data_IF_648904079662
#
_entry.id   IF_648904079662
#
_cell.length_a   1.000
_cell.length_b   1.000
_cell.length_c   1.000
_cell.angle_alpha   90.00
_cell.angle_beta   90.00
_cell.angle_gamma   90.00
#
_symmetry.space_group_name_H-M   'P 1'
#
loop_
_entity.id
_entity.type
_entity.pdbx_description
1 polymer ?
#
# COMPACT_ATOMS: atom_id res chain seq x y z
N UNK A 1 -9.43 10.35 -21.39
CA UNK A 1 -10.09 11.21 -21.17
C UNK A 1 -9.15 11.99 -20.81
N UNK A 2 -8.39 13.40 -21.29
CA UNK A 2 -7.36 14.24 -19.60
C UNK A 2 -8.19 14.80 -18.97
N UNK A 3 -8.37 13.89 -17.61
CA UNK A 3 -9.42 14.37 -16.47
C UNK A 3 -8.15 16.36 -15.93
N UNK A 4 -9.25 16.80 -15.83
CA UNK A 4 -8.39 18.47 -15.79
C UNK A 4 -8.11 18.15 -14.21
N UNK A 5 -7.27 19.65 -14.42
CA UNK A 5 -6.05 19.95 -12.44
C UNK A 5 -7.27 20.04 -12.01
N UNK A 6 -8.44 20.66 -12.12
CA UNK A 6 -9.53 20.74 -11.28
C UNK A 6 -10.33 19.57 -10.40
N UNK A 7 -10.17 18.61 -11.24
CA UNK A 7 -11.03 17.48 -10.53
C UNK A 7 -9.70 16.97 -9.38
N UNK A 8 -8.45 16.73 -9.63
CA UNK A 8 -7.71 16.64 -8.46
C UNK A 8 -7.47 17.80 -7.63
N UNK A 9 -7.62 19.44 -8.18
CA UNK A 9 -7.45 19.98 -6.83
C UNK A 9 -8.78 20.03 -6.02
N UNK A 10 -9.79 19.73 -6.71
CA UNK A 10 -11.30 19.53 -6.01
C UNK A 10 -11.66 17.67 -5.33
N UNK A 11 -10.92 16.87 -5.32
CA UNK A 11 -11.11 15.68 -4.52
C UNK A 11 -9.71 15.32 -4.13
N UNK A 12 -8.65 15.64 -4.68
CA UNK A 12 -7.36 15.61 -3.55
C UNK A 12 -6.50 14.30 -4.61
N UNK A 13 -7.35 13.44 -4.68
CA UNK A 13 -6.77 12.26 -5.85
C UNK A 13 -5.66 12.21 -6.62
N UNK A 14 -4.05 11.71 -5.65
CA UNK A 14 -2.92 11.69 -6.41
C UNK A 14 -2.85 10.56 -7.32
N UNK A 15 -2.87 10.39 -8.69
CA UNK A 15 -2.87 9.13 -9.62
C UNK A 15 -1.35 8.52 -9.59
N UNK A 16 -1.63 7.49 -9.58
CA UNK A 16 -0.26 6.82 -9.35
C UNK A 16 0.05 6.94 -11.11
N UNK A 17 1.23 7.46 -10.89
CA UNK A 17 1.81 7.36 -12.39
C UNK A 17 2.25 5.66 -13.26
N UNK A 18 2.02 5.70 -14.59
CA UNK A 18 2.24 4.33 -14.40
C UNK A 18 3.58 3.25 -14.88
N UNK A 19 4.45 4.68 -15.02
CA UNK A 19 5.87 3.70 -14.10
C UNK A 19 5.81 3.36 -12.69
N UNK A 20 5.57 4.08 -11.57
CA UNK A 20 5.61 3.63 -10.62
C UNK A 20 4.55 2.79 -10.16
N UNK A 21 3.40 2.37 -10.84
CA UNK A 21 2.63 1.58 -10.89
C UNK A 21 2.97 -0.02 -11.63
N UNK A 22 3.90 -0.07 -12.72
CA UNK A 22 4.38 -1.24 -13.02
C UNK A 22 6.37 -1.43 -11.86
N UNK A 23 6.78 -0.68 -11.57
CA UNK A 23 7.33 -0.93 -10.56
C UNK A 23 7.16 -1.36 -9.23
N UNK A 24 5.91 -0.96 -8.79
CA UNK A 24 5.15 -1.64 -7.78
C UNK A 24 4.66 -3.16 -7.95
N UNK A 25 4.35 -3.34 -8.84
CA UNK A 25 3.81 -4.73 -9.43
C UNK A 25 5.15 -5.63 -9.90
N UNK A 26 6.12 -5.32 -10.06
CA UNK A 26 7.61 -5.83 -10.33
C UNK A 26 7.90 -6.74 -8.91
N UNK A 27 7.72 -5.45 -8.15
CA UNK A 27 8.77 -5.67 -6.23
C UNK A 27 7.63 -6.50 -5.89
N UNK A 28 6.68 -6.36 -5.93
CA UNK A 28 5.56 -7.45 -5.49
C UNK A 28 5.71 -9.14 -6.51
N UNK A 29 6.22 -9.22 -7.41
CA UNK A 29 6.11 -10.39 -8.37
C UNK A 29 7.21 -11.06 -8.24
N UNK A 30 7.91 -10.48 -7.89
CA UNK A 30 9.74 -10.70 -7.71
C UNK A 30 9.78 -11.82 -6.29
N UNK A 31 8.68 -11.48 -5.42
CA UNK A 31 8.50 -12.56 -4.77
C UNK A 31 7.58 -13.43 -4.47
N UNK A 32 6.90 -13.60 -5.55
CA UNK A 32 5.88 -14.50 -5.39
C UNK A 32 5.75 -15.57 -5.94
N UNK A 33 6.04 -16.90 -5.68
CA UNK A 33 5.33 -17.78 -6.83
C UNK A 33 3.72 -18.08 -7.23
N UNK A 34 4.25 -17.77 -8.83
CA UNK A 34 3.05 -18.09 -9.85
C UNK A 34 1.93 -16.86 -9.84
N UNK A 35 2.58 -15.57 -9.57
CA UNK A 35 1.14 -14.25 -9.44
C UNK A 35 0.38 -14.82 -9.96
N UNK A 36 0.47 -14.77 -11.24
CA UNK A 36 -0.61 -15.19 -12.48
C UNK A 36 -1.70 -16.12 -11.84
N UNK A 37 -1.82 -17.16 -10.69
CA UNK A 37 -2.39 -17.72 -10.36
C UNK A 37 -3.45 -17.00 -8.68
N UNK A 38 -2.98 -15.99 -8.39
CA UNK A 38 -3.61 -14.93 -7.43
C UNK A 38 -4.63 -14.18 -7.76
N UNK A 39 -5.32 -13.39 -6.67
CA UNK A 39 -6.09 -12.02 -6.96
C UNK A 39 -5.38 -11.20 -6.59
N UNK A 40 -5.44 -10.12 -7.73
CA UNK A 40 -5.08 -8.73 -7.48
C UNK A 40 -6.15 -7.65 -6.97
N UNK A 41 -6.37 -7.62 -5.99
CA UNK A 41 -6.83 -6.27 -5.35
C UNK A 41 -6.11 -4.67 -5.64
N UNK A 42 -7.06 -3.99 -5.38
CA UNK A 42 -6.92 -2.31 -5.02
C UNK A 42 -8.62 -2.09 -4.51
N UNK A 43 -8.27 -1.90 -3.18
CA UNK A 43 -9.58 -1.76 -2.29
C UNK A 43 -9.83 0.07 -2.78
N UNK A 44 -8.95 1.04 -3.54
CA UNK A 44 -9.29 2.61 -3.81
C UNK A 44 -8.58 2.77 -5.36
N UNK A 45 -8.52 1.55 -6.21
CA UNK A 45 -8.43 1.98 -7.57
C UNK A 45 -8.25 2.98 -8.04
N UNK A 46 -8.97 4.49 -7.68
CA UNK A 46 -9.51 5.38 -8.72
C UNK A 46 -9.88 4.79 -10.20
N UNK A 47 -9.04 5.52 -11.23
CA UNK A 47 -8.70 5.05 -12.29
C UNK A 47 -7.59 3.77 -12.95
N UNK A 48 -7.62 3.23 -11.72
CA UNK A 48 -7.14 1.50 -11.98
C UNK A 48 -6.01 1.49 -12.61
N UNK A 49 -4.71 2.65 -12.26
CA UNK A 49 -3.28 2.18 -12.95
C UNK A 49 -2.49 1.29 -12.46
N UNK A 50 -2.72 0.54 -10.90
CA UNK A 50 -2.18 -0.52 -10.50
C UNK A 50 -2.49 -1.82 -11.31
N UNK A 51 -3.92 -1.80 -11.52
CA UNK A 51 -4.27 -3.09 -11.69
C UNK A 51 -4.48 -3.11 -13.16
N UNK A 52 -4.41 -1.94 -13.93
CA UNK A 52 -3.66 -1.86 -15.88
C UNK A 52 -2.38 -2.42 -15.58
N UNK A 53 -1.14 -2.03 -15.02
CA UNK A 53 0.47 -2.48 -14.81
C UNK A 53 -0.21 -4.40 -14.53
N UNK A 54 -0.85 -5.07 -13.50
CA UNK A 54 -0.97 -5.88 -13.32
C UNK A 54 -1.02 -6.78 -14.68
N UNK A 55 -2.22 -5.89 -15.32
CA UNK A 55 -3.25 -7.44 -16.32
C UNK A 55 -1.73 -6.84 -17.81
N UNK A 56 -1.10 -5.97 -17.56
CA UNK A 56 0.15 -5.84 -18.96
C UNK A 56 1.12 -6.86 -18.27
N UNK A 57 1.31 -6.68 -17.12
CA UNK A 57 2.62 -7.90 -16.80
C UNK A 57 1.97 -9.02 -17.16
N UNK A 58 0.83 -9.74 -16.34
CA UNK A 58 0.02 -10.66 -16.27
C UNK A 58 -1.73 -10.79 -16.62
N UNK A 59 -1.34 -11.30 -18.17
CA UNK A 59 -2.58 -10.70 -18.48
C UNK A 59 -3.78 -11.76 -18.55
N UNK A 60 -3.49 -12.61 -17.80
CA UNK A 60 -4.77 -13.94 -17.30
C UNK A 60 -4.34 -13.85 -15.61
N UNK A 61 -4.00 -12.61 -15.48
CA UNK A 61 -4.26 -12.95 -13.72
C UNK A 61 -5.90 -12.37 -13.37
N UNK A 62 -6.94 -12.67 -12.41
CA UNK A 62 -7.81 -11.48 -11.94
C UNK A 62 -7.36 -10.67 -11.23
N UNK A 63 -8.03 -9.88 -11.96
CA UNK A 63 -7.82 -8.17 -11.17
C UNK A 63 -9.12 -8.05 -10.91
N UNK A 64 -9.21 -7.33 -9.35
CA UNK A 64 -10.59 -6.33 -9.05
C UNK A 64 -10.08 -5.09 -8.24
N UNK A 65 -11.24 -3.88 -9.02
CA UNK A 65 -10.76 -2.72 -7.86
C UNK A 65 -12.19 -2.44 -7.09
N UNK A 66 -11.89 -1.70 -6.38
CA UNK A 66 -13.18 -0.51 -5.58
C UNK A 66 -12.49 0.71 -5.64
N UNK A 67 -13.48 1.94 -5.65
CA UNK A 67 -13.22 3.17 -5.58
C UNK A 67 -14.29 3.79 -5.20
N UNK A 68 -13.86 4.74 -4.04
CA UNK A 68 -14.97 6.03 -3.91
C UNK A 68 -16.05 6.34 -4.98
N UNK A 69 -15.51 6.73 -5.91
CA UNK A 69 -16.27 7.58 -7.15
C UNK A 69 -16.81 6.36 -8.19
N UNK A 70 -18.17 6.88 -8.43
CA UNK A 70 -18.69 6.23 -9.60
C UNK A 70 -18.02 6.56 -10.73
N UNK A 71 -17.44 7.45 -11.39
CA UNK A 71 -16.96 7.84 -12.81
C UNK A 71 -15.42 6.96 -12.67
N UNK A 72 -15.02 6.64 -11.49
CA UNK A 72 -13.67 6.30 -11.83
C UNK A 72 -13.93 4.04 -11.86
N UNK A 73 -14.99 3.80 -11.40
CA UNK A 73 -15.88 2.80 -11.80
C UNK A 73 -15.68 2.54 -13.13
N UNK A 74 -16.79 3.60 -13.77
CA UNK A 74 -16.92 3.55 -15.30
C UNK A 74 -15.48 3.66 -15.79
N UNK A 75 -14.44 4.78 -15.48
CA UNK A 75 -13.39 4.19 -16.52
C UNK A 75 -12.33 3.68 -15.98
N UNK A 76 -12.64 2.16 -14.76
CA UNK A 76 -11.85 1.21 -14.74
C UNK A 76 -12.82 0.33 -16.13
N UNK A 77 -13.96 0.12 -16.02
CA UNK A 77 -14.40 -1.04 -16.60
C UNK A 77 -14.51 -0.84 -18.47
N UNK A 78 -14.14 0.41 -18.58
CA UNK A 78 -13.90 0.98 -20.40
C UNK A 78 -12.48 0.07 -20.35
N UNK A 79 -11.69 0.12 -19.28
CA UNK A 79 -10.38 -0.61 -19.63
C UNK A 79 -10.46 -2.32 -19.37
N UNK A 80 -11.82 -2.54 -19.08
CA UNK A 80 -11.67 -3.85 -19.01
C UNK A 80 -11.06 -4.23 -17.80
N UNK A 81 -11.25 -3.23 -16.58
CA UNK A 81 -10.90 -4.16 -15.10
C UNK A 81 -12.42 -3.98 -14.71
N UNK A 82 -12.48 -5.27 -14.01
CA UNK A 82 -14.08 -5.21 -13.13
C UNK A 82 -13.88 -4.25 -11.76
N UNK A 83 -14.60 -3.57 -11.07
CA UNK A 83 -15.12 -2.49 -10.80
C UNK A 83 -15.93 -2.21 -10.48
N UNK A 84 -16.20 -2.03 -8.34
CA UNK A 84 -17.33 -1.67 -8.21
C UNK A 84 -16.97 0.04 -6.98
N UNK A 85 -17.81 0.68 -7.36
CA UNK A 85 -18.25 1.66 -5.84
C UNK A 85 -18.45 1.13 -4.86
N UNK A 86 -17.43 1.72 -4.40
CA UNK A 86 -17.28 1.09 -2.82
C UNK A 86 -16.42 2.32 -1.25
N UNK A 87 -17.00 2.82 -0.69
CA UNK A 87 -16.47 3.23 0.61
C UNK A 87 -16.01 2.58 1.07
N UNK A 88 -14.43 2.16 1.17
CA UNK A 88 -13.91 1.39 1.86
C UNK A 88 -13.10 1.90 3.30
N UNK A 89 -14.06 3.16 3.80
CA UNK A 89 -13.73 3.21 5.04
C UNK A 89 -14.88 3.63 5.68
N UNK A 90 -16.44 3.21 5.33
CA UNK A 90 -17.89 3.44 5.59
C UNK A 90 -18.49 2.59 5.58
N UNK A 91 -18.05 1.31 4.73
CA UNK A 91 -18.34 0.56 4.39
C UNK A 91 -18.41 -0.83 5.47
N UNK A 92 -19.25 -1.34 6.61
CA UNK A 92 -19.13 -2.50 6.99
C UNK A 92 -18.27 -3.79 7.12
N UNK A 93 -17.57 -3.99 8.33
CA UNK A 93 -16.44 -4.99 8.11
C UNK A 93 -16.89 -6.12 7.10
N UNK A 94 -18.27 -6.36 7.22
CA UNK A 94 -18.81 -7.95 6.86
C UNK A 94 -19.61 -7.96 5.55
N UNK A 95 -19.46 -6.54 5.01
CA UNK A 95 -20.04 -6.43 3.68
C UNK A 95 -18.65 -5.83 2.89
N UNK A 96 -17.39 -5.58 3.43
CA UNK A 96 -16.09 -4.68 3.17
C UNK A 96 -15.71 -6.18 2.15
N UNK A 97 -15.59 -7.08 1.92
CA UNK A 97 -15.13 -8.33 1.63
C UNK A 97 -15.97 -8.95 0.27
N UNK A 98 -15.48 -8.02 -0.97
CA UNK A 98 -16.10 -8.20 -2.35
C UNK A 98 -16.60 -9.55 -3.08
N UNK A 99 -17.69 -9.95 -3.18
CA UNK A 99 -18.13 -11.43 -3.33
C UNK A 99 -17.09 -11.76 -4.78
N UNK A 100 -16.63 -11.55 -5.51
CA UNK A 100 -15.83 -11.30 -6.54
C UNK A 100 -14.07 -12.16 -6.03
N UNK A 101 -13.99 -12.04 -4.66
CA UNK A 101 -12.81 -12.33 -4.00
C UNK A 101 -12.93 -13.65 -3.32
N UNK A 102 -14.49 -14.25 -2.69
CA UNK A 102 -14.85 -15.24 -2.11
C UNK A 102 -13.64 -16.81 -2.86
N UNK A 103 -13.30 -16.79 -3.71
CA UNK A 103 -12.34 -18.10 -4.34
C UNK A 103 -11.08 -17.62 -3.46
N UNK A 104 -10.46 -16.38 -3.35
CA UNK A 104 -9.19 -16.47 -3.18
C UNK A 104 -8.83 -15.92 -1.57
N UNK A 105 -9.23 -16.28 -1.03
CA UNK A 105 -8.91 -15.72 0.54
C UNK A 105 -7.25 -16.64 0.50
N UNK A 106 -6.82 -17.65 0.05
CA UNK A 106 -5.74 -18.37 0.38
C UNK A 106 -4.39 -17.68 -0.50
N UNK A 107 -5.23 -17.05 -1.93
CA UNK A 107 -4.35 -15.94 -2.89
C UNK A 107 -4.76 -15.02 -3.06
N UNK A 108 -5.01 -13.78 -2.29
CA UNK A 108 -5.21 -12.30 -2.13
C UNK A 108 -4.12 -11.75 -2.23
N UNK A 109 -4.02 -10.86 -2.93
CA UNK A 109 -2.50 -9.81 -2.84
C UNK A 109 -3.37 -8.86 -3.14
N UNK A 110 -3.12 -7.51 -1.88
CA UNK A 110 -3.49 -5.97 -2.21
C UNK A 110 -2.38 -5.27 -2.94
N UNK A 111 -2.82 -4.80 -3.94
CA UNK A 111 -1.70 -3.43 -4.25
C UNK A 111 -2.34 -2.04 -4.42
N UNK A 112 -1.98 -0.93 -3.44
CA UNK A 112 -3.04 0.00 -3.46
C UNK A 112 -2.39 1.20 -3.56
N UNK A 113 -2.83 2.08 -3.30
CA UNK A 113 -2.43 3.94 -3.85
C UNK A 113 -3.39 4.53 -2.76
N UNK A 114 -3.14 4.57 -1.49
CA UNK A 114 -4.66 4.87 -1.03
C UNK A 114 -4.39 6.45 -0.57
N UNK A 115 -5.31 7.75 -0.32
CA UNK A 115 -5.46 8.93 0.04
C UNK A 115 -4.62 9.10 1.44
N UNK A 116 -4.10 10.12 0.97
CA UNK A 116 -2.50 10.67 2.10
C UNK A 116 -3.13 11.76 3.02
N UNK A 117 -4.15 12.25 2.60
CA UNK A 117 -5.08 13.17 3.56
C UNK A 117 -5.59 12.52 4.87
N UNK A 118 -5.58 13.18 6.24
CA UNK A 118 -6.38 13.15 7.42
C UNK A 118 -7.69 12.92 6.65
N UNK A 119 -8.56 12.66 7.85
CA UNK A 119 -9.79 13.33 8.23
C UNK A 119 -9.74 14.37 9.12
N UNK A 120 -10.95 15.07 8.66
CA UNK A 120 -10.96 16.36 9.33
C UNK A 120 -11.69 15.76 10.80
N UNK A 121 -12.08 17.14 11.47
CA UNK A 121 -12.60 16.12 13.17
C UNK A 121 -13.80 16.16 12.83
N UNK A 122 -14.68 16.28 12.19
CA UNK A 122 -15.62 16.41 11.57
C UNK A 122 -16.02 14.75 11.04
N UNK A 123 -15.22 14.70 10.17
CA UNK A 123 -15.37 13.08 9.36
C UNK A 123 -15.03 11.86 10.26
N UNK A 124 -13.98 12.11 10.90
CA UNK A 124 -13.18 10.96 11.78
C UNK A 124 -14.31 10.68 13.23
N UNK A 125 -15.37 11.44 13.60
CA UNK A 125 -16.61 10.99 14.38
C UNK A 125 -17.60 10.25 13.82
N UNK A 126 -17.49 10.08 12.67
CA UNK A 126 -18.41 9.92 11.38
C UNK A 126 -18.12 8.62 10.91
N UNK A 127 -16.47 8.09 10.25
CA UNK A 127 -16.18 6.91 9.48
C UNK A 127 -16.10 5.96 10.34
N UNK A 128 -16.84 5.30 10.01
CA UNK A 128 -16.90 3.46 10.28
C UNK A 128 -15.49 3.19 10.85
N UNK A 129 -14.34 2.98 9.99
CA UNK A 129 -12.96 2.78 9.95
C UNK A 129 -12.49 3.29 11.03
N UNK A 130 -12.64 4.50 11.28
CA UNK A 130 -11.88 5.30 12.67
C UNK A 130 -12.51 4.97 14.23
N UNK A 131 -13.74 4.30 13.75
CA UNK A 131 -14.48 3.74 15.01
C UNK A 131 -13.66 2.17 15.71
N UNK A 132 -14.15 1.80 14.35
CA UNK A 132 -13.30 -0.07 14.30
C UNK A 132 -11.98 0.16 14.67
N UNK A 133 -11.05 1.12 14.40
CA UNK A 133 -9.88 1.19 14.60
C UNK A 133 -9.54 1.72 15.98
N UNK A 134 -10.22 2.84 16.65
CA UNK A 134 -10.20 3.03 18.42
C UNK A 134 -10.66 1.58 19.13
N UNK A 135 -12.13 1.40 18.96
CA UNK A 135 -12.52 0.16 19.21
C UNK A 135 -11.58 -0.83 19.46
N UNK A 136 -10.92 -1.36 18.30
CA UNK A 136 -9.96 -2.21 18.18
C UNK A 136 -8.68 -2.70 18.38
N UNK A 137 -7.94 -1.62 18.61
CA UNK A 137 -6.35 -1.21 18.65
C UNK A 137 -5.62 -0.21 19.27
N UNK A 138 -7.11 0.53 19.97
CA UNK A 138 -6.84 1.89 21.27
C UNK A 138 -6.06 2.73 20.43
N UNK A 139 -6.79 3.24 18.58
CA UNK A 139 -5.73 4.00 18.08
C UNK A 139 -6.51 4.78 17.63
N UNK A 140 -6.33 6.64 18.08
CA UNK A 140 -6.98 7.82 17.87
C UNK A 140 -6.08 7.88 16.44
N UNK A 141 -6.30 7.75 15.43
CA UNK A 141 -5.73 7.78 14.28
C UNK A 141 -6.94 8.91 12.91
N UNK A 142 -6.70 9.71 12.73
CA UNK A 142 -7.24 10.67 11.45
C UNK A 142 -7.00 9.81 10.46
N UNK A 143 -5.60 9.16 10.29
CA UNK A 143 -4.77 9.59 8.74
C UNK A 143 -5.34 8.63 7.84
N UNK A 144 -5.86 8.65 6.74
CA UNK A 144 -6.65 7.69 6.37
C UNK A 144 -5.92 6.44 5.72
N UNK A 145 -4.51 6.76 5.60
CA UNK A 145 -3.59 5.72 5.11
C UNK A 145 -3.47 4.64 5.82
N UNK A 146 -3.41 5.00 6.87
CA UNK A 146 -3.55 4.05 8.43
C UNK A 146 -4.81 3.35 8.74
N UNK A 147 -6.09 4.15 8.56
CA UNK A 147 -7.50 3.36 8.42
C UNK A 147 -7.51 2.52 7.41
N UNK A 148 -7.14 2.99 5.99
CA UNK A 148 -6.92 1.94 4.79
C UNK A 148 -5.99 0.71 5.30
N UNK A 149 -4.85 0.44 5.96
CA UNK A 149 -4.08 -0.85 6.42
C UNK A 149 -4.66 -1.22 7.44
N UNK A 150 -5.29 -0.71 8.41
CA UNK A 150 -5.93 -1.80 9.58
C UNK A 150 -6.94 -2.18 8.33
N UNK A 151 -8.19 -2.12 7.85
CA UNK A 151 -8.92 -2.66 7.29
C UNK A 151 -8.15 -3.73 6.13
N UNK A 152 -7.54 -3.24 5.20
CA UNK A 152 -6.66 -4.29 4.20
C UNK A 152 -5.93 -5.27 5.14
N UNK A 153 -5.80 -5.45 6.04
CA UNK A 153 -4.98 -5.86 7.36
C UNK A 153 -6.57 -7.59 7.40
N UNK A 154 -7.25 -7.12 7.80
CA UNK A 154 -8.47 -7.38 8.06
C UNK A 154 -9.23 -8.68 6.94
N UNK A 155 -8.54 -8.81 5.68
CA UNK A 155 -8.69 -9.21 4.68
C UNK A 155 -7.62 -10.89 4.75
N UNK A 156 -6.78 -10.61 5.46
CA UNK A 156 -5.20 -11.75 5.80
C UNK A 156 -4.59 -11.64 4.43
N UNK A 157 -4.33 -10.86 3.43
CA UNK A 157 -3.83 -11.16 1.83
C UNK A 157 -2.35 -12.20 2.19
N UNK A 158 -2.28 -12.72 1.45
CA UNK A 158 -0.70 -13.35 1.46
C UNK A 158 0.16 -12.32 1.12
N UNK A 159 0.04 -11.11 0.71
CA UNK A 159 0.82 -9.93 0.12
C UNK A 159 0.06 -8.84 -0.07
N UNK A 160 0.49 -7.97 0.60
CA UNK A 160 0.20 -6.62 0.80
C UNK A 160 0.92 -5.29 0.22
N UNK A 161 1.19 -4.80 -0.84
CA UNK A 161 2.05 -3.66 -1.46
C UNK A 161 0.98 -2.56 -1.49
N UNK A 162 1.60 -1.42 -0.67
CA UNK A 162 0.87 0.04 -0.47
C UNK A 162 2.03 1.10 -0.79
N UNK A 163 1.43 2.26 -1.28
CA UNK A 163 2.24 3.20 -1.44
C UNK A 163 1.73 4.18 -0.16
N UNK A 164 2.76 5.01 0.42
CA UNK A 164 2.26 5.93 1.66
C UNK A 164 3.09 7.07 1.78
N UNK A 165 2.62 7.97 2.52
CA UNK A 165 4.01 8.92 2.64
C UNK A 165 4.92 8.00 3.63
N UNK A 166 6.54 8.40 3.20
CA UNK A 166 7.73 8.04 4.49
C UNK A 166 7.07 7.97 5.84
N UNK A 167 6.55 9.35 6.09
CA UNK A 167 6.00 9.30 7.62
C UNK A 167 5.35 8.20 8.46
N UNK A 168 4.76 7.15 7.44
CA UNK A 168 4.36 6.13 8.04
C UNK A 168 5.34 5.49 8.65
N UNK A 169 6.89 4.93 8.37
CA UNK A 169 7.66 4.39 8.77
C UNK A 169 8.51 4.83 9.94
N UNK A 170 8.44 5.88 9.96
CA UNK A 170 9.53 6.94 11.07
C UNK A 170 8.74 8.22 11.49
N UNK A 171 7.67 8.49 11.41
CA UNK A 171 6.64 9.47 11.99
C UNK A 171 6.41 8.70 13.37
N UNK A 172 6.27 9.67 14.49
CA UNK A 172 6.03 9.81 15.85
C UNK A 172 4.52 9.12 15.86
N UNK A 173 3.52 10.16 15.05
CA UNK A 173 2.13 9.97 14.44
C UNK A 173 1.41 8.16 14.59
N UNK A 174 2.69 7.32 13.82
CA UNK A 174 2.66 6.11 13.00
C UNK A 174 3.32 4.68 14.02
N UNK A 175 3.54 5.72 15.10
CA UNK A 175 4.11 4.77 15.93
C UNK A 175 2.86 3.37 16.33
N UNK A 176 1.97 3.97 17.09
CA UNK A 176 1.42 3.19 17.91
C UNK A 176 0.20 2.21 16.50
N UNK A 177 0.08 2.86 15.22
CA UNK A 177 0.37 1.96 14.27
C UNK A 177 1.12 0.41 13.82
N UNK A 178 2.40 1.03 13.99
CA UNK A 178 3.40 0.10 13.49
C UNK A 178 3.19 -0.82 14.65
N UNK A 179 3.56 -0.53 15.98
CA UNK A 179 3.39 -1.18 17.13
C UNK A 179 2.52 -2.82 16.75
N UNK A 180 1.19 -1.77 16.41
CA UNK A 180 -0.29 -2.50 16.49
C UNK A 180 -0.35 -3.66 15.51
N UNK A 181 0.44 -3.54 14.22
CA UNK A 181 0.63 -4.13 13.35
C UNK A 181 1.98 -5.34 12.86
N UNK A 182 2.91 -4.86 14.07
CA UNK A 182 3.82 -5.69 13.80
C UNK A 182 4.84 -5.60 12.64
N UNK A 183 4.71 -4.12 12.68
CA UNK A 183 5.42 -3.68 11.62
C UNK A 183 6.93 -4.16 11.30
N UNK A 184 7.39 -4.68 12.31
CA UNK A 184 9.09 -4.84 12.20
C UNK A 184 9.30 -6.56 11.74
N UNK A 185 7.81 -7.33 11.91
CA UNK A 185 8.25 -8.77 12.07
C UNK A 185 7.84 -8.80 10.27
N UNK A 186 6.57 -8.17 10.18
CA UNK A 186 5.37 -8.58 8.67
C UNK A 186 5.86 -7.78 7.83
N UNK A 187 6.75 -6.54 7.83
CA UNK A 187 7.18 -6.15 6.59
C UNK A 187 8.78 -6.66 5.61
N UNK A 188 8.17 -6.64 4.53
CA UNK A 188 9.16 -7.29 3.75
C UNK A 188 10.15 -5.70 3.41
N UNK A 189 11.87 -6.23 3.41
CA UNK A 189 13.01 -5.23 3.19
C UNK A 189 12.72 -4.73 2.03
N UNK A 190 11.86 -5.09 0.99
CA UNK A 190 12.18 -4.61 -0.59
C UNK A 190 10.81 -4.02 -0.88
N UNK A 191 11.52 -2.88 -1.73
CA UNK A 191 10.62 -1.73 -1.38
C UNK A 191 11.11 -0.59 -2.27
N UNK A 192 10.75 1.34 -2.81
CA UNK A 192 11.37 1.57 -2.63
C UNK A 192 10.90 3.16 -2.70
N UNK A 193 11.56 3.93 -2.56
CA UNK A 193 11.20 5.80 -2.54
C UNK A 193 11.19 6.43 -3.71
N UNK A 194 10.51 7.28 -4.01
CA UNK A 194 10.40 8.30 -4.91
C UNK A 194 10.07 9.67 -4.53
N UNK A 195 10.21 10.63 -4.72
CA UNK A 195 10.24 12.07 -4.38
C UNK A 195 8.38 12.18 -5.17
N UNK A 196 7.71 12.92 -4.27
CA UNK A 196 6.46 13.39 -4.81
C UNK A 196 6.08 13.81 -5.65
N UNK A 197 7.54 15.10 -6.31
CA UNK A 197 7.32 15.48 -7.59
C UNK A 197 7.51 15.45 -8.58
N UNK A 198 7.70 13.70 -8.59
CA UNK A 198 7.85 12.76 -9.76
C UNK A 198 6.25 12.78 -10.24
N UNK A 199 5.49 12.68 -9.68
CA UNK A 199 3.97 12.47 -9.74
C UNK A 199 3.26 14.09 -10.39
N UNK A 200 2.42 14.02 -10.87
CA UNK A 200 1.85 14.59 -11.77
C UNK A 200 0.97 15.46 -10.62
N UNK A 201 0.94 17.29 -10.77
CA UNK A 201 0.37 18.21 -9.87
C UNK A 201 0.83 17.99 -8.35
N UNK A 202 2.08 17.53 -8.26
CA UNK A 202 2.44 17.48 -6.84
C UNK A 202 3.59 18.47 -6.78
N UNK A 203 3.84 19.71 -6.31
CA UNK A 203 5.11 20.34 -6.25
C UNK A 203 5.81 20.73 -5.41
N UNK A 204 5.90 20.26 -4.34
CA UNK A 204 6.42 19.93 -2.94
C UNK A 204 6.97 18.45 -3.22
N UNK A 205 8.32 19.03 -2.70
CA UNK A 205 8.80 16.98 -2.64
C UNK A 205 8.86 16.69 -1.28
N UNK A 206 8.39 15.27 -1.38
CA UNK A 206 8.60 14.96 0.06
C UNK A 206 8.42 13.34 -0.11
N UNK A 207 8.82 12.49 0.50
CA UNK A 207 9.25 10.79 0.63
C UNK A 207 8.02 10.20 -0.02
N UNK A 208 7.28 9.83 -1.47
CA UNK A 208 6.55 8.36 -1.31
C UNK A 208 7.33 6.84 -0.88
N UNK A 209 6.88 6.13 -0.36
CA UNK A 209 7.42 5.10 -0.36
C UNK A 209 6.37 4.30 -0.88
N UNK A 210 6.60 2.98 -1.70
CA UNK A 210 6.06 1.47 -1.74
C UNK A 210 6.38 1.00 -0.93
N UNK A 211 5.87 -0.04 -0.21
CA UNK A 211 6.60 -1.10 0.52
C UNK A 211 5.28 -2.25 0.79
N UNK A 212 6.02 -3.54 1.33
CA UNK A 212 5.49 -4.86 0.99
C UNK A 212 5.26 -4.91 2.36
N UNK A 213 4.34 -5.58 2.76
CA UNK A 213 4.02 -6.49 3.85
C UNK A 213 3.32 -8.18 3.53
N UNK A 214 3.91 -8.99 3.81
CA UNK A 214 3.64 -10.21 4.10
C UNK A 214 3.06 -11.01 5.06
N UNK A 215 2.44 -12.01 4.82
CA UNK A 215 1.40 -13.18 6.29
C UNK A 215 2.68 -14.21 6.39
N UNK A 216 3.00 -14.78 5.56
CA UNK A 216 4.09 -16.03 5.79
C UNK A 216 4.13 -16.34 4.10
N UNK A 217 5.30 -15.48 3.52
CA UNK A 217 6.50 -16.33 3.01
C UNK A 217 7.28 -16.28 4.02
N UNK A 218 7.39 -17.50 4.83
CA UNK A 218 8.03 -18.47 5.58
C UNK A 218 9.63 -17.48 5.74
N UNK A 219 9.89 -17.06 6.75
CA UNK A 219 11.55 -16.54 7.04
C UNK A 219 12.36 -17.69 6.02
N UNK A 220 12.31 -17.16 4.87
CA UNK A 220 13.63 -18.11 4.26
C UNK A 220 14.98 -16.54 4.67
N UNK A 221 14.92 -16.58 6.46
CA UNK A 221 16.44 -16.25 7.13
C UNK A 221 16.91 -15.49 6.28
N UNK A 222 16.54 -14.89 5.82
CA UNK A 222 17.81 -13.79 5.57
C UNK A 222 18.74 -13.48 6.78
N UNK A 223 19.32 -14.43 7.26
CA UNK A 223 20.41 -14.72 8.13
C UNK A 223 21.76 -14.43 7.60
N UNK A 224 21.82 -13.69 7.45
CA UNK A 224 23.60 -12.84 6.80
C UNK A 224 24.53 -13.44 8.07
N UNK A 225 24.97 -14.46 8.44
CA UNK A 225 25.59 -14.69 9.71
C UNK A 225 27.07 -13.81 9.76
N UNK A 226 26.97 -12.42 10.23
CA UNK A 226 28.66 -12.22 10.69
C UNK A 226 28.85 -12.49 11.61
N UNK A 227 30.00 -13.33 10.99
CA UNK A 227 30.88 -13.64 12.36
C UNK A 227 31.69 -12.35 12.45
N UNK A 228 31.36 -11.62 13.77
CA UNK A 228 32.51 -10.28 14.28
C UNK A 228 32.19 -10.41 15.45
N UNK A 229 33.02 -11.71 16.59
CA UNK A 229 33.34 -11.28 17.69
C UNK A 229 32.53 -11.43 18.72
N UNK A 230 31.36 -12.54 19.00
CA UNK A 230 30.73 -13.14 19.74
C UNK A 230 29.68 -12.47 20.44
N UNK A 231 29.69 -11.18 20.25
CA UNK A 231 27.93 -10.73 20.47
C UNK A 231 26.74 -11.27 19.47
N UNK A 232 25.54 -11.76 20.11
CA UNK A 232 24.55 -11.67 19.13
C UNK A 232 23.88 -10.35 19.16
N UNK A 233 23.80 -9.20 18.40
CA UNK A 233 23.16 -8.59 17.83
C UNK A 233 22.00 -8.65 17.27
N UNK A 234 20.87 -8.30 17.57
CA UNK A 234 19.77 -8.23 16.67
C UNK A 234 19.28 -7.19 16.26
N UNK A 235 19.85 -6.67 14.65
CA UNK A 235 19.89 -5.64 13.94
C UNK A 235 18.84 -5.87 12.51
N UNK A 236 18.11 -5.32 12.34
CA UNK A 236 17.56 -5.12 11.03
C UNK A 236 17.79 -4.10 9.87
N UNK A 237 18.66 -4.52 8.76
CA UNK A 237 18.66 -3.92 8.14
C UNK A 237 18.18 -3.42 6.91
N UNK A 238 17.06 -2.46 6.49
CA UNK A 238 16.15 -2.34 5.63
C UNK A 238 17.05 -1.47 3.86
N UNK A 239 17.17 -2.50 2.93
CA UNK A 239 17.96 -1.41 2.14
C UNK A 239 16.62 -0.62 1.17
N UNK A 240 16.23 0.31 0.97
CA UNK A 240 15.61 0.83 0.11
C UNK A 240 16.30 1.89 -1.25
N UNK A 241 16.08 1.23 -2.49
CA UNK A 241 16.25 2.08 -3.44
C UNK A 241 15.83 3.60 -3.82
N UNK A 242 16.65 4.07 -4.30
CA UNK A 242 15.98 5.74 -4.41
C UNK A 242 15.83 5.48 -6.02
N UNK A 243 14.65 5.74 -6.99
CA UNK A 243 15.18 5.52 -8.77
C UNK A 243 14.13 6.84 -9.20
N UNK A 244 14.97 7.66 -9.56
CA UNK A 244 14.25 8.60 -10.46
C UNK A 244 14.25 8.77 -11.48
N UNK A 245 13.53 9.93 -12.51
CA UNK A 245 13.25 9.46 -13.75
C UNK A 245 14.41 9.71 -14.93
N UNK A 246 16.01 9.72 -14.37
CA UNK A 246 16.77 9.39 -15.38
C UNK A 246 17.83 8.26 -14.91
N UNK A 247 17.43 6.89 -14.08
CA UNK A 247 17.66 5.95 -13.76
C UNK A 247 18.23 5.59 -12.48
N UNK A 248 18.73 4.42 -12.11
CA UNK A 248 18.95 4.16 -10.45
C UNK A 248 19.79 5.08 -10.42
N UNK A 249 20.04 5.69 -8.67
CA UNK A 249 21.02 5.83 -8.10
C UNK A 249 21.03 5.02 -6.63
N UNK A 250 21.93 4.46 -6.61
CA UNK A 250 22.25 3.62 -5.58
C UNK A 250 22.59 4.60 -4.28
N UNK A 251 21.65 4.56 -3.43
CA UNK A 251 22.07 5.17 -1.73
C UNK A 251 22.02 4.24 -1.01
N UNK A 252 22.41 3.67 -0.22
CA UNK A 252 22.54 2.67 0.57
C UNK A 252 21.88 3.75 2.12
N UNK A 253 20.82 4.20 2.68
CA UNK A 253 20.36 4.32 2.93
C UNK A 253 20.12 3.39 4.48
N UNK A 254 21.55 3.46 5.44
CA UNK A 254 21.31 2.42 6.43
C UNK A 254 20.32 3.29 7.65
N UNK A 255 19.50 2.75 7.29
CA UNK A 255 18.10 3.06 8.77
C UNK A 255 19.08 2.13 10.08
N UNK A 256 19.40 2.82 11.53
CA UNK A 256 19.04 3.17 12.17
C UNK A 256 18.40 2.58 12.96
N UNK A 257 17.45 1.40 13.00
CA UNK A 257 16.32 1.36 14.33
C UNK A 257 16.93 1.41 15.28
N UNK A 258 16.92 2.55 15.99
CA UNK A 258 16.94 2.39 17.86
C UNK A 258 16.13 1.61 18.53
N UNK A 259 16.58 0.40 18.91
CA UNK A 259 15.77 -0.23 20.02
C UNK A 259 15.86 0.64 21.39
N UNK A 260 15.08 1.45 21.30
CA UNK A 260 14.58 2.08 22.69
C UNK A 260 13.89 1.00 23.84
N UNK A 261 14.60 0.35 25.06
CA UNK A 261 14.51 -0.08 25.75
C UNK A 261 13.40 -0.06 26.35
#
# INVERSE_FOLDING_TARGET
MQLTAERRKQTGAFYTPPYYADLAVRYMSDVLNEPEKCAWYDPCAGEGALLEAVKRRFPNAFVFGTTLEAEDVEICQSKGIPCRQMDFLNTPMEELYPPELYGFADNLLIITNPPYENLSAVESCQTLAYQEVLDKYDHKTKNKTILFYYRMLEFDPVLLGCFHKIALIQGAESAIFRENVDWEYSFMPQGFVCPSNNWEGLSKGWGIAFTMRGLTYGATEYYKKEEDGGELRWGHEQMFYIQDKQGYKEEQWKFNIYNFN
#
